data_IF_052285881674
#
_entry.id   IF_052285881674
#
_cell.length_a   1.000
_cell.length_b   1.000
_cell.length_c   1.000
_cell.angle_alpha   90.00
_cell.angle_beta   90.00
_cell.angle_gamma   90.00
#
_symmetry.space_group_name_H-M   'P 1'
#
loop_
_entity.id
_entity.type
_entity.pdbx_description
1 polymer ?
2 polymer ?
3 non-polymer ?
4 water ?
#
# COMPACT_ATOMS: atom_id res chain seq x y z
N UNK A 1 -26.88 1.02 17.33
CA UNK A 1 -27.75 1.15 16.14
C UNK A 1 -27.37 0.13 15.04
N UNK A 2 -26.39 0.44 14.18
CA UNK A 2 -25.64 -0.49 13.27
C UNK A 2 -24.22 0.07 13.14
N UNK A 3 -23.31 -0.61 12.41
CA UNK A 3 -21.90 -0.16 12.25
C UNK A 3 -21.63 0.08 10.76
N UNK A 4 -20.97 1.20 10.42
CA UNK A 4 -20.67 1.68 9.06
C UNK A 4 -19.31 1.18 8.58
N UNK A 5 -18.61 1.96 7.76
CA UNK A 5 -17.39 1.52 7.04
C UNK A 5 -16.15 1.56 7.96
N UNK A 6 -15.18 0.67 7.71
CA UNK A 6 -14.00 0.54 8.60
C UNK A 6 -12.71 0.53 7.77
N UNK A 7 -11.66 1.13 8.31
CA UNK A 7 -10.28 1.03 7.79
C UNK A 7 -9.71 -0.27 8.36
N UNK A 8 -9.69 -1.34 7.56
CA UNK A 8 -8.99 -2.61 7.89
C UNK A 8 -7.49 -2.40 7.71
N UNK A 9 -6.66 -2.87 8.64
CA UNK A 9 -5.19 -2.95 8.47
C UNK A 9 -4.74 -4.38 8.74
N UNK A 10 -3.92 -4.95 7.85
CA UNK A 10 -3.63 -6.41 7.78
C UNK A 10 -2.12 -6.66 7.79
N UNK A 11 -1.70 -7.69 8.51
CA UNK A 11 -0.28 -8.05 8.71
C UNK A 11 0.56 -6.83 9.04
N UNK A 12 1.84 -6.85 8.64
CA UNK A 12 2.81 -5.80 8.95
C UNK A 12 4.06 -6.41 9.54
N UNK A 13 4.86 -5.61 10.24
CA UNK A 13 6.20 -6.00 10.80
C UNK A 13 6.54 -5.18 12.04
N UNK A 14 6.95 -5.88 13.10
CA UNK A 14 7.58 -5.37 14.35
C UNK A 14 8.31 -6.54 15.01
N UNK A 15 9.63 -6.56 14.89
CA UNK A 15 10.52 -7.67 15.33
C UNK A 15 10.36 -8.87 14.38
N UNK A 16 9.18 -9.07 13.77
CA UNK A 16 8.92 -10.10 12.72
C UNK A 16 7.62 -9.80 11.96
N UNK A 17 7.36 -10.48 10.83
CA UNK A 17 6.11 -10.35 10.04
C UNK A 17 4.91 -10.79 10.89
N UNK A 18 3.78 -10.09 10.79
CA UNK A 18 2.63 -10.20 11.73
C UNK A 18 1.37 -10.75 11.02
N UNK A 19 0.39 -11.19 11.82
CA UNK A 19 -0.88 -11.82 11.40
C UNK A 19 -2.07 -10.90 11.71
N UNK A 20 -1.83 -9.81 12.42
CA UNK A 20 -2.90 -8.92 12.94
C UNK A 20 -3.80 -8.47 11.77
N UNK A 21 -5.07 -8.85 11.81
CA UNK A 21 -6.12 -8.07 11.12
C UNK A 21 -6.86 -7.27 12.18
N UNK A 22 -6.78 -5.95 12.11
CA UNK A 22 -7.54 -5.02 12.98
C UNK A 22 -8.29 -4.05 12.09
N UNK A 23 -9.32 -3.40 12.62
CA UNK A 23 -10.15 -2.41 11.91
C UNK A 23 -10.42 -1.21 12.82
N UNK A 24 -10.50 -0.02 12.23
CA UNK A 24 -10.72 1.23 12.97
C UNK A 24 -12.06 1.79 12.55
N UNK A 25 -12.88 2.17 13.53
CA UNK A 25 -14.12 2.94 13.32
C UNK A 25 -13.76 4.42 13.45
N UNK A 26 -13.69 5.19 12.33
CA UNK A 26 -13.29 6.59 12.39
C UNK A 26 -14.32 7.44 13.13
N UNK A 27 -15.57 6.98 13.20
CA UNK A 27 -16.70 7.73 13.79
C UNK A 27 -16.91 7.41 15.27
N UNK A 28 -16.22 6.41 15.83
CA UNK A 28 -16.32 6.04 17.27
C UNK A 28 -14.95 6.02 17.94
N UNK A 29 -13.86 6.21 17.19
CA UNK A 29 -12.49 6.19 17.73
C UNK A 29 -12.00 4.79 18.10
N UNK A 30 -12.79 3.74 17.81
CA UNK A 30 -12.57 2.34 18.32
C UNK A 30 -11.84 1.44 17.31
N UNK A 31 -11.12 0.44 17.84
CA UNK A 31 -10.28 -0.56 17.14
C UNK A 31 -10.79 -1.99 17.37
N UNK A 32 -10.99 -2.79 16.33
CA UNK A 32 -11.49 -4.20 16.42
C UNK A 32 -10.35 -5.18 16.16
N UNK A 33 -10.19 -6.18 17.03
CA UNK A 33 -9.39 -7.40 16.76
C UNK A 33 -10.24 -8.37 15.93
N UNK A 34 -9.73 -8.81 14.77
CA UNK A 34 -10.43 -9.72 13.83
C UNK A 34 -9.52 -10.90 13.51
N UNK A 35 -10.02 -11.88 12.77
CA UNK A 35 -9.34 -13.16 12.53
C UNK A 35 -7.92 -12.91 12.00
N UNK A 36 -6.91 -13.53 12.62
CA UNK A 36 -5.49 -13.50 12.17
C UNK A 36 -5.39 -14.06 10.75
N UNK A 37 -4.35 -13.66 10.02
CA UNK A 37 -3.98 -14.22 8.69
C UNK A 37 -3.57 -15.67 8.90
N UNK A 38 -3.89 -16.57 7.97
CA UNK A 38 -3.39 -17.99 7.99
C UNK A 38 -1.86 -17.98 8.12
N UNK A 39 -1.19 -17.12 7.35
CA UNK A 39 0.29 -16.94 7.35
C UNK A 39 0.60 -15.49 7.67
N UNK A 40 1.58 -15.19 8.55
CA UNK A 40 1.94 -13.80 8.84
C UNK A 40 2.64 -13.23 7.60
N UNK A 41 2.56 -11.92 7.37
CA UNK A 41 3.30 -11.30 6.24
C UNK A 41 3.34 -9.78 6.35
N UNK A 42 4.35 -9.22 5.67
CA UNK A 42 4.77 -7.79 5.68
C UNK A 42 4.99 -7.34 4.23
N UNK A 43 4.75 -6.05 3.96
CA UNK A 43 4.87 -5.46 2.61
C UNK A 43 3.92 -6.13 1.62
N UNK A 44 2.82 -6.66 2.14
CA UNK A 44 1.62 -7.02 1.34
C UNK A 44 0.88 -5.73 1.02
N UNK A 45 -0.21 -5.86 0.28
CA UNK A 45 -1.08 -4.75 -0.16
C UNK A 45 -2.52 -5.20 0.00
N UNK A 46 -3.37 -4.25 0.33
CA UNK A 46 -4.78 -4.51 0.65
C UNK A 46 -5.67 -3.77 -0.32
N UNK A 47 -6.86 -4.32 -0.54
CA UNK A 47 -7.88 -3.76 -1.43
C UNK A 47 -9.21 -4.46 -1.14
N UNK A 48 -10.30 -3.80 -1.48
CA UNK A 48 -11.66 -4.38 -1.37
C UNK A 48 -12.22 -4.57 -2.78
N UNK A 49 -13.05 -5.57 -2.98
CA UNK A 49 -13.83 -5.77 -4.23
C UNK A 49 -15.11 -6.48 -3.82
N UNK A 50 -16.24 -5.83 -4.04
CA UNK A 50 -17.58 -6.43 -3.84
C UNK A 50 -17.77 -6.90 -2.41
N UNK A 51 -17.37 -6.05 -1.44
CA UNK A 51 -17.59 -6.27 0.00
C UNK A 51 -16.41 -6.95 0.68
N UNK A 52 -15.60 -7.70 -0.08
CA UNK A 52 -14.56 -8.62 0.43
C UNK A 52 -13.20 -7.94 0.42
N UNK A 53 -12.43 -8.14 1.49
CA UNK A 53 -11.07 -7.60 1.66
C UNK A 53 -10.08 -8.64 1.10
N UNK A 54 -9.08 -8.19 0.32
CA UNK A 54 -8.04 -9.06 -0.27
C UNK A 54 -6.66 -8.66 0.21
N UNK A 55 -5.85 -9.67 0.50
CA UNK A 55 -4.49 -9.57 1.03
C UNK A 55 -3.55 -10.18 -0.01
N UNK A 56 -2.71 -9.34 -0.63
CA UNK A 56 -1.96 -9.69 -1.87
C UNK A 56 -0.48 -9.61 -1.57
N UNK A 57 0.29 -10.63 -1.97
CA UNK A 57 1.76 -10.57 -1.98
C UNK A 57 2.31 -10.32 -0.59
N UNK A 58 3.49 -9.67 -0.51
CA UNK A 58 4.25 -9.47 0.74
C UNK A 58 5.26 -10.59 0.97
N UNK A 59 5.74 -10.74 2.21
CA UNK A 59 6.67 -11.83 2.59
C UNK A 59 6.51 -12.16 4.08
N UNK A 60 6.67 -13.44 4.43
CA UNK A 60 6.78 -13.88 5.84
C UNK A 60 8.24 -13.81 6.25
N UNK A 61 8.63 -12.70 6.89
CA UNK A 61 9.99 -12.49 7.48
C UNK A 61 10.00 -13.00 8.93
N UNK A 62 10.35 -14.26 9.11
CA UNK A 62 10.22 -15.01 10.39
C UNK A 62 11.55 -15.01 11.14
N UNK A 63 11.52 -15.29 12.47
CA UNK A 63 12.73 -15.70 13.19
C UNK A 63 13.44 -16.86 12.48
N UNK A 64 12.67 -17.92 12.18
CA UNK A 64 13.11 -19.11 11.42
C UNK A 64 13.86 -18.64 10.16
N UNK A 65 13.14 -18.13 9.15
CA UNK A 65 13.75 -17.65 7.89
C UNK A 65 12.96 -16.51 7.29
N UNK A 66 12.67 -16.58 5.99
CA UNK A 66 11.66 -15.71 5.33
C UNK A 66 11.37 -16.17 3.88
N UNK A 67 10.10 -16.07 3.50
CA UNK A 67 9.54 -16.44 2.18
C UNK A 67 8.80 -15.23 1.60
N UNK A 68 9.01 -14.95 0.31
CA UNK A 68 8.23 -13.95 -0.47
C UNK A 68 6.91 -14.63 -0.88
N UNK A 69 5.78 -13.94 -0.75
CA UNK A 69 4.41 -14.48 -0.96
C UNK A 69 3.93 -14.18 -2.38
N UNK A 70 3.42 -15.19 -3.07
CA UNK A 70 2.57 -15.09 -4.28
C UNK A 70 1.09 -15.22 -3.89
N UNK A 71 0.81 -15.25 -2.59
CA UNK A 71 -0.52 -15.64 -2.07
C UNK A 71 -1.53 -14.51 -2.28
N UNK A 72 -2.72 -14.87 -2.73
CA UNK A 72 -3.92 -14.01 -2.59
C UNK A 72 -4.86 -14.74 -1.63
N UNK A 73 -5.32 -14.02 -0.62
CA UNK A 73 -6.17 -14.49 0.50
C UNK A 73 -7.33 -13.49 0.59
N UNK A 74 -8.51 -13.97 0.95
CA UNK A 74 -9.76 -13.19 0.93
C UNK A 74 -10.41 -13.24 2.31
N UNK A 75 -10.65 -12.08 2.92
CA UNK A 75 -11.35 -11.92 4.22
C UNK A 75 -12.81 -11.49 3.95
N UNK A 76 -13.77 -12.28 4.42
CA UNK A 76 -15.22 -11.95 4.39
C UNK A 76 -15.60 -11.35 5.75
N UNK A 77 -15.92 -10.04 5.81
CA UNK A 77 -16.28 -9.41 7.08
C UNK A 77 -17.54 -10.03 7.69
N UNK A 78 -18.39 -10.67 6.89
CA UNK A 78 -19.64 -11.32 7.36
C UNK A 78 -19.28 -12.51 8.27
N UNK A 79 -18.30 -13.31 7.86
CA UNK A 79 -17.95 -14.62 8.48
C UNK A 79 -16.69 -14.54 9.36
N UNK A 80 -15.95 -13.42 9.30
CA UNK A 80 -14.67 -13.19 10.02
C UNK A 80 -13.73 -14.37 9.70
N UNK A 81 -13.72 -14.81 8.44
CA UNK A 81 -12.91 -15.97 7.98
C UNK A 81 -12.12 -15.61 6.73
N UNK A 82 -10.81 -15.84 6.77
CA UNK A 82 -9.93 -15.82 5.57
C UNK A 82 -10.14 -17.11 4.77
N UNK A 83 -10.13 -17.00 3.44
CA UNK A 83 -10.07 -18.12 2.48
C UNK A 83 -8.94 -17.84 1.51
N UNK A 84 -8.18 -18.86 1.06
CA UNK A 84 -7.13 -18.62 0.08
C UNK A 84 -7.74 -18.62 -1.32
N UNK A 85 -7.00 -18.05 -2.29
CA UNK A 85 -7.36 -17.88 -3.72
C UNK A 85 -6.18 -18.25 -4.60
N UNK A 86 -6.39 -18.28 -5.91
CA UNK A 86 -5.34 -18.45 -6.93
C UNK A 86 -4.13 -17.60 -6.55
N UNK A 87 -2.91 -18.19 -6.43
CA UNK A 87 -1.70 -17.40 -6.22
C UNK A 87 -1.32 -16.72 -7.53
N UNK A 88 -0.45 -15.71 -7.43
CA UNK A 88 0.01 -14.93 -8.60
C UNK A 88 1.02 -15.81 -9.35
N UNK A 89 1.34 -15.41 -10.58
CA UNK A 89 2.40 -16.00 -11.43
C UNK A 89 3.70 -16.11 -10.63
N UNK A 90 3.97 -15.13 -9.77
CA UNK A 90 5.27 -14.98 -9.05
C UNK A 90 5.01 -14.38 -7.68
N UNK A 91 5.90 -14.64 -6.71
CA UNK A 91 5.86 -13.93 -5.43
C UNK A 91 6.24 -12.45 -5.56
N UNK A 92 5.62 -11.57 -4.76
CA UNK A 92 5.68 -10.10 -4.91
C UNK A 92 5.76 -9.40 -3.55
N UNK A 93 6.94 -9.43 -2.92
CA UNK A 93 7.22 -8.62 -1.71
C UNK A 93 7.22 -7.13 -2.11
N UNK A 94 6.54 -6.27 -1.35
CA UNK A 94 6.55 -4.79 -1.56
C UNK A 94 5.77 -4.44 -2.83
N UNK A 95 4.72 -5.22 -3.06
CA UNK A 95 3.75 -5.12 -4.17
C UNK A 95 3.02 -3.78 -4.09
N UNK A 96 2.56 -3.29 -5.24
CA UNK A 96 1.50 -2.27 -5.38
C UNK A 96 0.23 -2.86 -5.95
N UNK A 97 -0.92 -2.41 -5.48
CA UNK A 97 -2.25 -2.94 -5.91
C UNK A 97 -3.21 -1.78 -6.19
N UNK A 98 -3.96 -1.89 -7.28
CA UNK A 98 -5.10 -1.03 -7.60
C UNK A 98 -6.26 -1.86 -8.10
N UNK A 99 -7.47 -1.33 -7.99
CA UNK A 99 -8.71 -2.03 -8.45
C UNK A 99 -9.39 -1.16 -9.49
N UNK A 100 -9.54 -1.70 -10.69
CA UNK A 100 -10.34 -1.07 -11.77
C UNK A 100 -11.45 -2.07 -12.06
N UNK A 101 -12.69 -1.75 -11.70
CA UNK A 101 -13.85 -2.40 -12.38
C UNK A 101 -13.91 -3.85 -11.91
N UNK A 102 -13.77 -4.05 -10.60
CA UNK A 102 -13.95 -5.38 -9.98
C UNK A 102 -12.76 -6.30 -10.22
N UNK A 103 -11.66 -5.77 -10.76
CA UNK A 103 -10.43 -6.52 -11.09
C UNK A 103 -9.24 -5.96 -10.30
N UNK A 104 -8.36 -6.84 -9.82
CA UNK A 104 -7.19 -6.45 -8.98
C UNK A 104 -5.94 -6.48 -9.86
N UNK A 105 -5.19 -5.40 -9.82
CA UNK A 105 -3.90 -5.22 -10.51
C UNK A 105 -2.80 -5.28 -9.46
N UNK A 106 -1.98 -6.32 -9.58
CA UNK A 106 -0.73 -6.47 -8.82
C UNK A 106 0.42 -5.94 -9.68
N UNK A 107 1.13 -4.93 -9.19
CA UNK A 107 2.20 -4.27 -9.98
C UNK A 107 3.49 -4.34 -9.18
N UNK A 108 4.58 -4.82 -9.79
CA UNK A 108 5.95 -4.75 -9.24
C UNK A 108 6.15 -5.65 -8.03
N UNK A 109 6.90 -5.17 -7.03
CA UNK A 109 7.38 -5.98 -5.90
C UNK A 109 8.54 -6.90 -6.30
N UNK A 110 9.11 -7.62 -5.33
CA UNK A 110 10.35 -8.42 -5.50
C UNK A 110 10.04 -9.89 -5.20
N UNK A 111 10.71 -10.79 -5.92
CA UNK A 111 10.95 -12.20 -5.53
C UNK A 111 12.46 -12.34 -5.26
N UNK A 112 12.86 -12.01 -4.03
CA UNK A 112 14.25 -11.96 -3.57
C UNK A 112 15.07 -10.99 -4.40
N UNK A 113 15.86 -11.53 -5.34
CA UNK A 113 16.79 -10.77 -6.22
C UNK A 113 15.97 -10.03 -7.27
N UNK A 114 15.17 -10.79 -7.99
CA UNK A 114 14.32 -10.31 -9.12
C UNK A 114 13.45 -9.18 -8.58
N UNK A 115 13.76 -7.93 -8.93
CA UNK A 115 12.82 -6.78 -8.82
C UNK A 115 11.91 -6.85 -10.06
N UNK A 116 10.60 -6.89 -9.88
CA UNK A 116 9.63 -7.10 -11.00
C UNK A 116 9.32 -5.78 -11.71
N UNK A 117 9.04 -5.86 -13.01
CA UNK A 117 8.29 -4.83 -13.76
C UNK A 117 7.05 -5.49 -14.39
N UNK A 118 6.87 -6.79 -14.18
CA UNK A 118 5.64 -7.53 -14.52
C UNK A 118 4.43 -6.92 -13.78
N UNK A 119 3.24 -7.30 -14.21
CA UNK A 119 1.93 -6.81 -13.70
C UNK A 119 0.90 -7.88 -14.06
N UNK A 120 -0.06 -8.15 -13.15
CA UNK A 120 -1.06 -9.23 -13.31
C UNK A 120 -2.44 -8.72 -12.89
N UNK A 121 -3.48 -9.20 -13.57
CA UNK A 121 -4.88 -8.82 -13.29
C UNK A 121 -5.57 -10.04 -12.72
N UNK A 122 -6.27 -9.90 -11.60
CA UNK A 122 -7.04 -11.01 -11.00
C UNK A 122 -8.53 -10.71 -11.16
N UNK A 123 -9.30 -11.70 -11.66
CA UNK A 123 -10.78 -11.65 -11.88
C UNK A 123 -11.46 -12.49 -10.81
N UNK A 124 -12.02 -11.91 -9.73
CA UNK A 124 -12.75 -12.67 -8.73
C UNK A 124 -13.82 -13.64 -9.26
N UNK A 125 -14.52 -13.27 -10.34
CA UNK A 125 -15.65 -14.08 -10.88
C UNK A 125 -15.13 -15.46 -11.30
N UNK A 126 -13.94 -15.52 -11.90
CA UNK A 126 -13.26 -16.76 -12.39
C UNK A 126 -12.26 -17.32 -11.36
N UNK A 127 -11.58 -16.46 -10.59
CA UNK A 127 -10.51 -16.80 -9.61
C UNK A 127 -9.25 -17.16 -10.39
N UNK A 128 -8.77 -16.22 -11.18
CA UNK A 128 -7.76 -16.44 -12.22
C UNK A 128 -6.93 -15.18 -12.35
N UNK A 129 -5.61 -15.31 -12.37
CA UNK A 129 -4.63 -14.22 -12.64
C UNK A 129 -4.24 -14.31 -14.11
N UNK A 130 -3.96 -13.17 -14.75
CA UNK A 130 -3.53 -13.04 -16.17
C UNK A 130 -2.46 -11.95 -16.26
N UNK A 131 -1.33 -12.24 -16.91
CA UNK A 131 -0.23 -11.26 -17.07
C UNK A 131 -0.72 -10.18 -18.03
N UNK A 132 -0.31 -8.93 -17.84
CA UNK A 132 -0.66 -7.79 -18.74
C UNK A 132 0.63 -7.03 -19.04
N UNK A 133 0.54 -6.01 -19.90
CA UNK A 133 1.67 -5.16 -20.32
C UNK A 133 2.51 -4.82 -19.09
N UNK A 134 3.81 -5.17 -19.10
CA UNK A 134 4.68 -4.84 -17.97
C UNK A 134 4.95 -3.32 -17.94
N UNK A 135 5.36 -2.81 -16.79
CA UNK A 135 5.69 -1.37 -16.62
C UNK A 135 6.98 -1.13 -17.38
N UNK A 136 7.34 0.14 -17.56
CA UNK A 136 8.60 0.56 -18.24
C UNK A 136 9.78 0.40 -17.27
N UNK A 137 9.57 0.80 -16.02
CA UNK A 137 10.51 0.66 -14.88
C UNK A 137 10.16 -0.57 -14.04
N UNK A 138 11.18 -1.30 -13.58
CA UNK A 138 11.09 -2.23 -12.42
C UNK A 138 10.85 -1.37 -11.18
N UNK A 139 9.89 -1.74 -10.31
CA UNK A 139 9.52 -0.94 -9.11
C UNK A 139 9.05 -1.89 -8.00
N UNK A 140 9.68 -1.79 -6.83
CA UNK A 140 9.15 -2.34 -5.54
C UNK A 140 8.92 -1.17 -4.58
N UNK A 141 8.01 -1.33 -3.64
CA UNK A 141 7.64 -0.22 -2.73
C UNK A 141 7.04 0.88 -3.55
N UNK A 142 6.13 0.49 -4.43
CA UNK A 142 5.55 1.38 -5.47
C UNK A 142 4.16 1.79 -5.01
N UNK A 143 3.90 3.10 -4.95
CA UNK A 143 2.55 3.64 -4.69
C UNK A 143 1.70 3.45 -5.91
N UNK A 144 0.41 3.14 -5.70
CA UNK A 144 -0.53 2.74 -6.79
C UNK A 144 -1.90 3.35 -6.51
N UNK A 145 -2.38 4.10 -7.48
CA UNK A 145 -3.62 4.89 -7.41
C UNK A 145 -4.45 4.57 -8.64
N UNK A 146 -5.77 4.59 -8.51
CA UNK A 146 -6.68 4.40 -9.66
C UNK A 146 -7.48 5.69 -9.80
N UNK A 147 -7.22 6.44 -10.87
CA UNK A 147 -7.91 7.71 -11.20
C UNK A 147 -8.43 7.70 -12.65
N UNK A 148 -9.70 8.07 -12.85
CA UNK A 148 -10.45 8.00 -14.13
C UNK A 148 -10.14 6.67 -14.83
N UNK A 149 -10.27 5.56 -14.11
CA UNK A 149 -10.15 4.18 -14.65
C UNK A 149 -8.76 3.96 -15.22
N UNK A 150 -7.78 4.75 -14.81
CA UNK A 150 -6.35 4.51 -15.16
C UNK A 150 -5.60 4.11 -13.88
N UNK A 151 -4.54 3.35 -14.04
CA UNK A 151 -3.69 2.88 -12.92
C UNK A 151 -2.37 3.64 -12.97
N UNK A 152 -2.15 4.54 -12.02
CA UNK A 152 -0.89 5.30 -11.87
C UNK A 152 0.02 4.54 -10.90
N UNK A 153 1.27 4.37 -11.27
CA UNK A 153 2.31 3.70 -10.44
C UNK A 153 3.41 4.71 -10.15
N UNK A 154 3.69 4.96 -8.87
CA UNK A 154 4.44 6.16 -8.41
C UNK A 154 5.65 5.71 -7.61
N UNK A 155 6.82 6.28 -7.91
CA UNK A 155 8.07 6.05 -7.16
C UNK A 155 8.38 4.57 -7.01
N UNK A 156 9.23 4.23 -6.04
CA UNK A 156 9.62 2.84 -5.75
C UNK A 156 11.13 2.71 -5.75
N UNK A 157 11.63 1.54 -6.13
CA UNK A 157 13.05 1.15 -6.11
C UNK A 157 13.26 0.10 -7.19
N UNK A 158 14.12 0.37 -8.18
CA UNK A 158 14.29 -0.45 -9.41
C UNK A 158 15.35 -1.56 -9.16
N UNK A 159 15.85 -1.68 -7.94
CA UNK A 159 16.90 -2.64 -7.55
C UNK A 159 18.22 -1.95 -7.26
N UNK A 160 18.48 -0.85 -7.96
CA UNK A 160 19.71 -0.02 -7.88
C UNK A 160 19.37 1.37 -7.33
N UNK A 161 18.25 1.95 -7.81
CA UNK A 161 17.92 3.37 -7.57
C UNK A 161 16.49 3.52 -7.04
N UNK A 162 16.29 4.53 -6.21
CA UNK A 162 14.95 4.98 -5.78
C UNK A 162 14.47 6.01 -6.78
N UNK A 163 13.18 5.95 -7.13
CA UNK A 163 12.55 6.65 -8.28
C UNK A 163 11.73 7.81 -7.76
N UNK A 164 11.68 8.89 -8.53
CA UNK A 164 10.62 9.92 -8.43
C UNK A 164 9.81 9.87 -9.73
N UNK A 165 10.14 8.92 -10.61
CA UNK A 165 9.42 8.70 -11.87
C UNK A 165 8.08 8.05 -11.51
N UNK A 166 7.08 8.25 -12.37
CA UNK A 166 5.75 7.64 -12.26
C UNK A 166 5.21 7.37 -13.65
N UNK A 167 4.46 6.30 -13.79
CA UNK A 167 3.85 5.93 -15.09
C UNK A 167 2.37 5.66 -14.90
N UNK A 168 1.70 5.38 -16.01
CA UNK A 168 0.23 5.33 -16.15
C UNK A 168 -0.12 4.18 -17.10
N UNK A 169 -0.79 3.15 -16.59
CA UNK A 169 -1.33 2.02 -17.38
C UNK A 169 -2.72 2.39 -17.94
N UNK A 170 -2.93 2.03 -19.20
CA UNK A 170 -4.22 2.14 -19.93
C UNK A 170 -4.79 0.74 -20.09
N UNK A 171 -5.79 0.35 -19.26
CA UNK A 171 -6.36 -0.99 -19.30
C UNK A 171 -6.96 -1.33 -20.66
N UNK A 172 -7.51 -0.31 -21.34
CA UNK A 172 -8.26 -0.52 -22.60
C UNK A 172 -7.27 -0.72 -23.74
N UNK A 173 -6.11 -0.06 -23.72
CA UNK A 173 -5.10 -0.09 -24.82
C UNK A 173 -4.00 -1.08 -24.45
N UNK A 174 -4.04 -1.59 -23.22
CA UNK A 174 -2.96 -2.39 -22.56
C UNK A 174 -1.58 -1.76 -22.78
N UNK A 175 -1.37 -0.49 -22.42
CA UNK A 175 -0.02 0.13 -22.55
C UNK A 175 0.24 1.16 -21.43
N UNK A 176 1.53 1.43 -21.17
CA UNK A 176 2.08 2.24 -20.05
C UNK A 176 2.75 3.51 -20.59
N UNK A 177 2.37 4.71 -20.14
CA UNK A 177 3.05 5.98 -20.48
C UNK A 177 3.68 6.58 -19.21
N UNK A 178 4.94 7.05 -19.28
CA UNK A 178 5.60 7.82 -18.20
C UNK A 178 4.83 9.13 -17.99
N UNK A 179 4.82 9.67 -16.77
CA UNK A 179 4.12 10.95 -16.46
C UNK A 179 5.11 11.84 -15.73
N UNK A 180 4.74 13.09 -15.47
CA UNK A 180 5.60 14.06 -14.75
C UNK A 180 6.20 13.34 -13.54
N UNK A 181 7.52 13.33 -13.38
CA UNK A 181 8.15 12.81 -12.14
C UNK A 181 7.71 13.70 -10.97
N UNK A 182 7.71 13.17 -9.75
CA UNK A 182 7.46 13.96 -8.53
C UNK A 182 8.69 14.81 -8.23
N UNK A 183 8.49 15.92 -7.53
CA UNK A 183 9.52 16.81 -6.95
C UNK A 183 10.51 15.99 -6.12
N UNK A 184 10.07 14.94 -5.40
CA UNK A 184 10.86 14.21 -4.38
C UNK A 184 11.06 12.76 -4.83
N UNK A 185 12.23 12.17 -4.59
CA UNK A 185 12.43 10.69 -4.74
C UNK A 185 11.70 10.02 -3.58
N UNK A 186 10.95 8.96 -3.84
CA UNK A 186 10.09 8.30 -2.82
C UNK A 186 9.98 6.80 -3.10
N UNK A 187 10.70 6.00 -2.32
CA UNK A 187 10.48 4.54 -2.21
C UNK A 187 9.54 4.29 -1.02
N UNK A 188 8.67 3.28 -1.13
CA UNK A 188 7.78 2.86 -0.04
C UNK A 188 6.98 4.03 0.50
N UNK A 189 6.53 4.94 -0.36
CA UNK A 189 5.59 6.02 0.02
C UNK A 189 4.18 5.43 0.14
N UNK A 190 3.22 6.21 0.63
CA UNK A 190 1.79 5.90 0.55
C UNK A 190 1.14 6.74 -0.53
N UNK A 191 0.36 6.12 -1.41
CA UNK A 191 -0.26 6.81 -2.58
C UNK A 191 -1.75 6.45 -2.65
N UNK A 192 -2.58 7.44 -2.94
CA UNK A 192 -4.03 7.22 -3.21
C UNK A 192 -4.60 8.43 -3.96
N UNK A 193 -5.85 8.31 -4.40
CA UNK A 193 -6.59 9.42 -5.06
C UNK A 193 -7.50 10.06 -4.02
N UNK A 194 -7.82 11.33 -4.21
CA UNK A 194 -8.83 12.03 -3.37
C UNK A 194 -9.25 13.30 -4.12
N UNK A 195 -10.55 13.50 -4.30
CA UNK A 195 -11.09 14.65 -5.09
C UNK A 195 -10.23 14.78 -6.34
N UNK A 196 -10.04 13.67 -7.06
CA UNK A 196 -9.51 13.68 -8.45
C UNK A 196 -8.01 13.97 -8.50
N UNK A 197 -7.22 13.69 -7.46
CA UNK A 197 -5.75 13.92 -7.43
C UNK A 197 -5.01 12.73 -6.80
N UNK A 198 -3.91 12.30 -7.41
CA UNK A 198 -2.95 11.35 -6.77
C UNK A 198 -2.20 12.13 -5.67
N UNK A 199 -2.12 11.58 -4.46
CA UNK A 199 -1.26 12.10 -3.37
C UNK A 199 -0.15 11.10 -3.15
N UNK A 200 1.08 11.58 -2.96
CA UNK A 200 2.25 10.77 -2.51
C UNK A 200 2.70 11.30 -1.15
N UNK A 201 2.58 10.49 -0.09
CA UNK A 201 2.87 10.90 1.29
C UNK A 201 3.98 10.00 1.83
N UNK A 202 4.98 10.61 2.47
CA UNK A 202 6.08 9.90 3.13
C UNK A 202 6.99 9.19 2.14
N UNK A 203 7.64 8.12 2.59
CA UNK A 203 8.60 7.34 1.79
C UNK A 203 10.03 7.57 2.26
N UNK A 204 10.96 6.77 1.75
CA UNK A 204 12.43 6.93 1.89
C UNK A 204 12.98 7.56 0.61
N UNK A 205 13.63 8.72 0.72
CA UNK A 205 14.30 9.42 -0.41
C UNK A 205 15.63 8.72 -0.75
N UNK A 206 16.13 7.79 0.07
CA UNK A 206 17.46 7.16 -0.11
C UNK A 206 18.43 7.54 1.00
N UNK A 207 18.22 8.70 1.64
CA UNK A 207 18.95 9.21 2.83
C UNK A 207 18.05 9.13 4.06
N UNK A 208 16.83 9.67 3.95
CA UNK A 208 15.96 10.04 5.11
C UNK A 208 14.49 9.75 4.79
N UNK A 209 13.78 9.14 5.73
CA UNK A 209 12.29 9.09 5.71
C UNK A 209 11.75 10.52 5.63
N UNK A 210 10.55 10.69 5.09
CA UNK A 210 9.97 12.02 4.72
C UNK A 210 8.62 12.19 5.42
N UNK A 211 8.21 13.44 5.61
CA UNK A 211 6.85 13.79 6.07
C UNK A 211 6.20 14.72 5.05
N UNK A 212 6.89 15.04 3.95
CA UNK A 212 6.35 15.85 2.84
C UNK A 212 5.28 15.04 2.11
N UNK A 213 4.33 15.76 1.50
CA UNK A 213 3.16 15.20 0.77
C UNK A 213 2.95 16.10 -0.45
N UNK A 214 3.03 15.53 -1.64
CA UNK A 214 2.76 16.24 -2.90
C UNK A 214 1.57 15.54 -3.57
N UNK A 215 0.79 16.29 -4.35
CA UNK A 215 -0.35 15.73 -5.12
C UNK A 215 -0.22 16.08 -6.60
N UNK A 216 -0.62 15.14 -7.46
CA UNK A 216 -0.70 15.29 -8.93
C UNK A 216 -2.11 15.77 -9.31
N UNK A 217 -2.17 16.85 -10.09
CA UNK A 217 -3.35 17.28 -10.88
C UNK A 217 -3.13 16.75 -12.28
N UNK A 218 -4.02 15.88 -12.77
CA UNK A 218 -3.84 15.15 -14.06
C UNK A 218 -4.00 16.12 -15.23
N UNK A 219 -4.83 17.17 -15.06
CA UNK A 219 -5.09 18.22 -16.09
C UNK A 219 -3.81 19.06 -16.29
N UNK A 220 -3.31 19.72 -15.23
CA UNK A 220 -2.15 20.64 -15.27
C UNK A 220 -0.82 19.88 -15.28
N UNK A 221 -0.85 18.57 -15.08
CA UNK A 221 0.30 17.62 -15.15
C UNK A 221 1.46 18.11 -14.26
N UNK A 222 1.18 18.67 -13.09
CA UNK A 222 2.22 19.16 -12.14
C UNK A 222 2.00 18.56 -10.74
N UNK A 223 3.09 18.46 -9.96
CA UNK A 223 3.11 17.93 -8.58
C UNK A 223 3.29 19.07 -7.58
N UNK A 224 2.19 19.65 -7.08
CA UNK A 224 2.21 20.72 -6.04
C UNK A 224 2.37 20.05 -4.65
N UNK A 225 3.22 20.59 -3.79
CA UNK A 225 3.31 20.18 -2.36
C UNK A 225 2.04 20.65 -1.65
N UNK A 226 1.64 19.94 -0.59
CA UNK A 226 0.62 20.39 0.40
C UNK A 226 1.23 20.26 1.80
N UNK A 227 0.41 20.43 2.84
CA UNK A 227 0.80 20.36 4.28
C UNK A 227 1.58 19.08 4.50
N UNK A 228 2.79 19.13 5.10
CA UNK A 228 3.48 17.90 5.50
C UNK A 228 2.71 17.19 6.62
N UNK A 229 3.04 15.93 6.86
CA UNK A 229 2.49 15.16 7.99
C UNK A 229 3.36 15.47 9.22
N UNK A 230 2.75 15.38 10.41
CA UNK A 230 3.43 15.56 11.71
C UNK A 230 4.70 14.69 11.72
N UNK A 231 4.58 13.38 11.56
CA UNK A 231 5.71 12.44 11.77
C UNK A 231 6.28 12.04 10.41
N UNK A 232 7.61 11.94 10.31
CA UNK A 232 8.30 11.32 9.15
C UNK A 232 7.94 9.85 9.17
N UNK A 233 7.54 9.29 8.02
CA UNK A 233 7.19 7.84 7.93
C UNK A 233 7.47 7.30 6.52
N UNK A 234 8.12 6.14 6.46
CA UNK A 234 8.28 5.28 5.27
C UNK A 234 7.50 3.99 5.55
N UNK A 235 7.17 3.20 4.51
CA UNK A 235 6.53 1.86 4.58
C UNK A 235 5.22 1.92 5.38
N UNK A 236 4.44 2.99 5.12
CA UNK A 236 3.16 3.32 5.81
C UNK A 236 1.97 2.75 5.04
N UNK A 237 0.91 2.41 5.76
CA UNK A 237 -0.41 2.13 5.16
C UNK A 237 -1.14 3.43 4.89
N UNK A 238 -1.98 3.45 3.85
CA UNK A 238 -2.75 4.67 3.45
C UNK A 238 -4.12 4.22 2.95
N UNK A 239 -5.14 5.01 3.20
CA UNK A 239 -6.44 4.79 2.57
C UNK A 239 -7.18 6.11 2.64
N UNK A 240 -8.26 6.20 1.88
CA UNK A 240 -9.22 7.33 1.91
C UNK A 240 -10.50 6.80 2.53
N UNK A 241 -11.06 7.56 3.45
CA UNK A 241 -12.33 7.27 4.12
C UNK A 241 -13.04 8.60 4.33
N UNK A 242 -14.31 8.67 3.96
CA UNK A 242 -15.16 9.88 4.19
C UNK A 242 -14.39 11.09 3.66
N UNK A 243 -14.00 11.07 2.40
CA UNK A 243 -13.21 12.13 1.75
C UNK A 243 -12.12 12.74 2.64
N UNK A 244 -11.40 11.92 3.43
CA UNK A 244 -10.15 12.32 4.16
C UNK A 244 -9.12 11.19 4.04
N UNK A 245 -7.83 11.51 4.03
CA UNK A 245 -6.72 10.50 3.91
C UNK A 245 -6.31 10.12 5.33
N UNK A 246 -6.09 8.83 5.59
CA UNK A 246 -5.51 8.31 6.86
C UNK A 246 -4.19 7.60 6.54
N UNK A 247 -3.12 7.90 7.28
CA UNK A 247 -1.79 7.23 7.15
C UNK A 247 -1.54 6.41 8.42
N UNK A 248 -1.16 5.14 8.28
CA UNK A 248 -1.17 4.15 9.38
C UNK A 248 0.25 3.64 9.60
N UNK A 249 0.91 4.13 10.64
CA UNK A 249 2.18 3.54 11.11
C UNK A 249 3.29 3.74 10.11
N UNK A 250 4.17 2.74 10.00
CA UNK A 250 5.40 2.80 9.20
C UNK A 250 6.64 3.00 10.07
N UNK A 251 7.78 3.24 9.42
CA UNK A 251 9.12 3.33 10.03
C UNK A 251 9.66 4.77 9.85
N UNK A 252 10.52 5.24 10.76
CA UNK A 252 11.14 6.59 10.69
C UNK A 252 12.65 6.48 10.98
N UNK A 253 13.29 5.37 10.65
CA UNK A 253 14.75 5.22 10.73
C UNK A 253 15.18 4.90 12.14
N UNK A 254 14.29 5.16 13.12
CA UNK A 254 14.53 4.90 14.57
C UNK A 254 13.52 3.86 15.07
N UNK A 255 12.22 4.18 15.06
CA UNK A 255 11.15 3.35 15.68
C UNK A 255 10.03 3.02 14.69
N UNK A 256 9.30 1.94 14.96
CA UNK A 256 8.10 1.51 14.21
C UNK A 256 6.89 2.27 14.76
N UNK A 257 6.40 3.28 14.02
CA UNK A 257 5.24 4.12 14.43
C UNK A 257 4.01 3.26 14.75
N UNK A 258 3.17 3.78 15.64
CA UNK A 258 1.77 3.36 15.84
C UNK A 258 0.84 4.55 15.57
N UNK A 259 1.36 5.68 15.08
CA UNK A 259 0.58 6.92 14.84
C UNK A 259 -0.35 6.75 13.64
N UNK A 260 -1.55 7.34 13.68
CA UNK A 260 -2.36 7.50 12.44
C UNK A 260 -2.82 8.96 12.37
N UNK A 261 -2.39 9.65 11.31
CA UNK A 261 -2.75 11.05 11.01
C UNK A 261 -3.92 11.03 10.00
N UNK A 262 -4.60 12.15 9.85
CA UNK A 262 -5.78 12.29 8.99
C UNK A 262 -5.73 13.68 8.35
N UNK A 263 -5.85 13.75 7.01
CA UNK A 263 -5.67 14.99 6.22
C UNK A 263 -7.04 15.44 5.69
N UNK A 264 -7.50 16.61 6.15
CA UNK A 264 -8.69 17.32 5.59
C UNK A 264 -8.19 18.12 4.39
N UNK A 265 -8.64 17.77 3.16
CA UNK A 265 -8.31 18.57 1.97
C UNK A 265 -8.90 19.99 2.10
N UNK A 266 -10.18 20.08 2.49
CA UNK A 266 -11.00 21.32 2.65
C UNK A 266 -10.27 22.42 3.43
N UNK A 267 -9.38 22.04 4.36
CA UNK A 267 -8.64 22.97 5.27
C UNK A 267 -7.12 22.74 5.21
N UNK A 268 -6.61 21.93 4.28
CA UNK A 268 -5.15 21.68 4.08
C UNK A 268 -4.46 21.61 5.46
N UNK A 269 -5.02 20.77 6.33
CA UNK A 269 -4.46 20.43 7.67
C UNK A 269 -4.40 18.92 7.84
N UNK A 270 -3.33 18.42 8.48
CA UNK A 270 -3.24 17.05 9.05
C UNK A 270 -3.74 17.12 10.50
N UNK A 271 -3.93 15.96 11.14
CA UNK A 271 -4.09 15.83 12.62
C UNK A 271 -3.97 14.35 12.98
N UNK A 272 -3.23 14.02 14.04
CA UNK A 272 -3.16 12.65 14.64
C UNK A 272 -4.53 12.33 15.28
N UNK A 273 -5.11 11.14 15.03
CA UNK A 273 -6.53 10.84 15.41
C UNK A 273 -6.62 9.55 16.22
N UNK A 274 -5.66 8.64 16.10
CA UNK A 274 -5.51 7.48 17.02
C UNK A 274 -4.09 6.94 16.97
N UNK A 275 -3.89 5.88 17.73
CA UNK A 275 -2.72 5.01 17.67
C UNK A 275 -3.25 3.63 17.34
N UNK A 276 -2.38 2.80 16.79
CA UNK A 276 -2.65 1.36 16.59
C UNK A 276 -2.17 0.64 17.85
N UNK A 277 -2.72 -0.54 18.10
CA UNK A 277 -2.48 -1.34 19.31
C UNK A 277 -0.96 -1.59 19.43
N UNK A 278 -0.28 -1.76 18.31
CA UNK A 278 1.20 -1.93 18.24
C UNK A 278 1.73 -1.00 17.15
N UNK A 279 3.05 -0.84 17.11
CA UNK A 279 3.76 -0.15 16.02
C UNK A 279 4.21 -1.17 15.00
N UNK A 280 3.96 -0.88 13.72
CA UNK A 280 4.28 -1.83 12.62
C UNK A 280 4.44 -1.05 11.32
N UNK A 281 5.29 -1.57 10.42
CA UNK A 281 5.54 -1.07 9.04
C UNK A 281 5.08 -2.11 8.03
N UNK A 282 4.76 -1.66 6.81
CA UNK A 282 4.45 -2.53 5.67
C UNK A 282 3.19 -3.31 5.92
N UNK A 283 2.19 -2.65 6.51
CA UNK A 283 0.80 -3.17 6.61
C UNK A 283 0.14 -2.94 5.26
N UNK A 284 -0.94 -3.66 4.98
CA UNK A 284 -1.89 -3.39 3.90
C UNK A 284 -3.19 -2.89 4.48
N UNK A 285 -3.80 -1.90 3.83
CA UNK A 285 -4.98 -1.17 4.36
C UNK A 285 -6.04 -1.06 3.28
N UNK A 286 -7.32 -1.17 3.66
CA UNK A 286 -8.49 -0.95 2.76
C UNK A 286 -9.75 -0.71 3.59
N UNK A 287 -10.78 -0.16 2.94
CA UNK A 287 -12.03 0.33 3.60
C UNK A 287 -13.23 -0.46 3.08
N UNK A 288 -14.13 -0.89 3.99
CA UNK A 288 -15.45 -1.46 3.63
C UNK A 288 -16.32 -1.49 4.89
N UNK B 1 21.88 -5.93 7.06
CA UNK B 1 21.25 -6.60 8.21
C UNK B 1 20.03 -5.78 8.66
N UNK B 2 19.95 -4.49 8.36
CA UNK B 2 18.65 -3.75 8.43
C UNK B 2 18.33 -3.14 7.07
N UNK B 3 17.05 -3.11 6.72
CA UNK B 3 16.49 -2.38 5.56
C UNK B 3 16.10 -0.99 6.01
N UNK B 4 16.89 0.05 5.65
CA UNK B 4 16.63 1.42 6.08
C UNK B 4 15.21 1.93 5.82
N UNK B 5 14.46 1.26 4.96
CA UNK B 5 13.20 1.78 4.39
C UNK B 5 12.00 1.17 5.11
N UNK B 6 11.98 -0.16 5.21
CA UNK B 6 10.91 -0.96 5.88
C UNK B 6 11.24 -1.16 7.37
N UNK B 7 12.52 -1.03 7.75
CA UNK B 7 13.00 -1.32 9.11
C UNK B 7 13.08 -2.82 9.38
N UNK B 8 12.89 -3.66 8.37
CA UNK B 8 12.97 -5.14 8.54
C UNK B 8 14.44 -5.57 8.62
N UNK B 9 14.79 -6.37 9.64
CA UNK B 9 16.08 -7.11 9.73
C UNK B 9 16.08 -8.24 8.68
N UNK B 10 17.17 -8.37 7.89
CA UNK B 10 17.41 -9.48 6.93
C UNK B 10 18.84 -9.99 7.17
N UNK B 11 19.00 -11.27 7.52
CA UNK B 11 20.30 -11.95 7.80
C UNK B 11 20.95 -11.37 9.07
X LIG C 1 -2.20 -4.58 10.85
#
# INVERSE_FOLDING_TARGET
>A
PKVGRLIYTAGGYFRQSLSYLEAYNPSDGTWLRLADLQVPRSGLAGCVVGGLLYAVGGRNNSPDGNTDSSALDCYNPMTNQWSPCAPMSVPRNRIGVGVIDGHIYAVGGSHGCIHHNSVERYEPERDEWHLVAPMLTRRIGVGVAVLNRLLYAVGGFDGTNRLNSAECYYPERNEWRMITAMNTIRSGAGVCVLHNCIYAAGGYDGQDQLNSVERYDVETETWTFVAPMKHRRSALGITVHQGRIYVLGGYDGHTFLDSVECYDPDTDTWSEVTRMTSGRSGVGVAVT
>B
VINPETGEQIQ
>C hetero
1 NA NA
#
